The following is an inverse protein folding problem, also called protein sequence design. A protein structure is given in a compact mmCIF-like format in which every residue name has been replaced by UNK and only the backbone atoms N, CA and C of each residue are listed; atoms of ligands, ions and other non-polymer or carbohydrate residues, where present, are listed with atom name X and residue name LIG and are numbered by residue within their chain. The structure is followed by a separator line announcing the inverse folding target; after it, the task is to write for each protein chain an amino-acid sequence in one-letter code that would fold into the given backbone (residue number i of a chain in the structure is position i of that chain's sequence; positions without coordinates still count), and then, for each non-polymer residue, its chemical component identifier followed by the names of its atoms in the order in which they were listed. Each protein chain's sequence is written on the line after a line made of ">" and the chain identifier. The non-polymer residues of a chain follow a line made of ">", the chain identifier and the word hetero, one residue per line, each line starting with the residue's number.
data_IF_129297411769
#
_entry.id   IF_129297411769
#
_cell.length_a   1.000
_cell.length_b   1.000
_cell.length_c   1.000
_cell.angle_alpha   90.00
_cell.angle_beta   90.00
_cell.angle_gamma   90.00
#
_symmetry.space_group_name_H-M   'P 1'
#
loop_
_entity.id
_entity.type
_entity.pdbx_description
1 polymer ?
#
# COMPACT_ATOMS: atom_id res chain seq x y z
N UNK A 1 -5.14 37.50 -43.76
CA UNK A 1 -5.47 37.26 -41.82
C UNK A 1 -5.47 36.25 -41.02
N UNK A 2 -4.01 36.51 -40.26
CA UNK A 2 -2.93 35.53 -39.70
C UNK A 2 -4.32 34.80 -38.32
N UNK A 3 -4.62 33.94 -38.48
CA UNK A 3 -5.05 33.56 -36.94
C UNK A 3 -4.14 33.29 -35.85
N UNK A 4 -3.55 34.09 -35.06
CA UNK A 4 -2.47 33.50 -33.97
C UNK A 4 -3.35 32.16 -33.55
N UNK A 5 -2.32 31.10 -33.67
CA UNK A 5 -2.70 29.72 -32.80
C UNK A 5 -1.93 30.35 -31.23
N UNK A 6 -2.88 30.23 -30.02
CA UNK A 6 -2.52 30.67 -29.00
C UNK A 6 -2.59 29.26 -28.38
N UNK A 7 -0.87 29.29 -27.90
CA UNK A 7 -0.56 27.94 -27.44
C UNK A 7 -0.82 27.55 -25.92
N UNK A 8 -2.12 26.35 -25.91
CA UNK A 8 -2.24 26.08 -24.60
C UNK A 8 -1.36 25.77 -23.44
N UNK A 9 -1.30 26.52 -22.35
CA UNK A 9 0.20 25.54 -21.43
C UNK A 9 -0.21 24.84 -20.93
N UNK A 10 0.62 23.80 -21.39
CA UNK A 10 0.65 22.05 -20.63
C UNK A 10 1.12 22.26 -19.60
N UNK A 11 0.04 22.48 -18.34
CA UNK A 11 -0.08 21.99 -17.08
C UNK A 11 -0.39 20.48 -16.92
N UNK A 12 0.44 19.95 -16.51
CA UNK A 12 0.09 18.42 -16.25
C UNK A 12 -0.93 18.76 -15.38
N UNK A 13 -2.16 18.41 -15.64
CA UNK A 13 -3.36 17.95 -14.90
C UNK A 13 -3.15 16.94 -13.37
N UNK A 14 -1.83 16.41 -12.93
CA UNK A 14 -1.17 15.50 -12.05
C UNK A 14 -0.72 15.96 -11.36
N UNK A 15 -1.06 17.42 -10.70
CA UNK A 15 -0.27 17.57 -9.07
C UNK A 15 -1.12 16.80 -8.07
N UNK A 16 -0.64 15.91 -8.01
CA UNK A 16 -0.79 14.90 -6.23
C UNK A 16 -0.60 15.70 -5.30
N UNK A 17 -1.72 15.31 -4.45
CA UNK A 17 -1.41 16.72 -3.10
C UNK A 17 0.19 16.68 -2.78
N UNK A 18 0.49 17.57 -2.07
CA UNK A 18 1.93 17.44 -1.41
C UNK A 18 2.06 16.56 -0.84
N UNK A 19 3.12 15.47 -0.14
CA UNK A 19 3.28 14.76 0.74
C UNK A 19 2.46 15.41 2.05
N UNK A 20 1.95 14.84 2.96
CA UNK A 20 1.05 14.79 4.12
C UNK A 20 2.82 14.79 4.97
N UNK A 21 2.65 16.23 6.04
CA UNK A 21 3.61 16.29 6.96
C UNK A 21 3.76 15.08 7.51
N UNK A 22 4.55 14.49 7.78
CA UNK A 22 4.98 13.20 8.92
C UNK A 22 5.45 13.95 10.10
N UNK A 23 5.08 13.62 11.55
CA UNK A 23 5.66 13.57 12.72
C UNK A 23 6.62 12.61 13.04
N UNK A 24 8.20 12.93 13.33
CA UNK A 24 8.79 11.62 14.00
C UNK A 24 8.65 11.09 15.02
N UNK A 25 8.74 9.72 15.24
CA UNK A 25 8.45 9.54 16.75
C UNK A 25 9.79 9.82 17.44
N UNK A 26 9.35 10.03 18.49
CA UNK A 26 10.88 10.55 19.95
C UNK A 26 12.17 9.44 19.47
N UNK A 27 13.18 10.50 19.17
CA UNK A 27 14.38 9.74 18.80
C UNK A 27 15.28 9.74 19.98
N UNK A 28 15.95 9.06 20.34
CA UNK A 28 17.55 9.15 21.36
C UNK A 28 18.42 10.19 20.70
N UNK A 29 19.17 10.97 21.03
CA UNK A 29 20.20 11.86 20.74
C UNK A 29 20.97 11.10 19.95
N UNK A 30 21.48 9.87 20.52
CA UNK A 30 22.32 9.05 19.36
C UNK A 30 22.05 8.77 17.99
N UNK A 31 20.90 8.67 17.87
CA UNK A 31 19.92 8.34 16.20
C UNK A 31 20.44 9.56 15.09
N UNK A 32 21.54 9.09 14.25
CA UNK A 32 21.95 9.71 13.38
C UNK A 32 20.61 9.95 11.84
N UNK A 33 19.47 10.28 11.91
CA UNK A 33 18.44 10.34 11.14
C UNK A 33 18.10 11.97 10.77
N UNK A 34 19.61 12.59 10.42
CA UNK A 34 19.44 13.97 9.72
C UNK A 34 18.86 13.95 8.05
N UNK A 35 19.58 12.76 7.82
CA UNK A 35 18.92 12.47 6.62
C UNK A 35 17.30 12.44 6.03
N UNK A 36 16.36 12.77 6.81
CA UNK A 36 14.80 12.53 6.74
C UNK A 36 14.49 14.28 6.32
N UNK A 37 15.66 14.96 6.93
CA UNK A 37 15.39 16.34 6.80
C UNK A 37 15.99 16.89 5.36
N UNK A 38 15.95 16.40 4.43
CA UNK A 38 17.05 16.15 3.60
C UNK A 38 15.69 16.42 2.04
N UNK A 39 15.98 17.51 1.24
CA UNK A 39 14.84 16.98 0.31
C UNK A 39 15.85 16.87 -1.22
N UNK A 40 16.88 15.71 -1.25
CA UNK A 40 17.41 15.38 -1.81
C UNK A 40 17.24 13.71 -1.67
N UNK A 41 16.99 13.40 -2.84
CA UNK A 41 16.37 11.92 -3.05
C UNK A 41 17.39 10.87 -2.66
N UNK A 42 18.78 11.60 -3.21
CA UNK A 42 20.13 10.11 -2.98
C UNK A 42 19.89 10.45 -2.03
N UNK A 43 20.70 11.22 -1.22
CA UNK A 43 20.90 11.06 0.28
C UNK A 43 19.71 10.50 1.10
N UNK A 44 18.31 10.67 0.70
CA UNK A 44 17.24 9.74 1.58
C UNK A 44 17.82 8.35 1.54
N UNK A 45 17.89 8.03 0.35
CA UNK A 45 18.08 6.90 -0.08
C UNK A 45 18.95 6.03 0.26
N UNK A 46 20.41 7.06 0.39
CA UNK A 46 21.69 6.27 0.99
C UNK A 46 21.05 6.17 2.73
N UNK A 47 20.76 7.18 3.35
CA UNK A 47 20.21 7.67 4.92
C UNK A 47 19.55 6.03 4.68
N UNK A 48 18.77 5.71 4.10
CA UNK A 48 17.34 4.56 4.59
C UNK A 48 18.80 3.16 4.38
N UNK A 49 19.28 3.12 3.82
CA UNK A 49 20.32 1.71 3.28
C UNK A 49 21.37 1.64 4.67
N UNK A 50 21.79 2.94 5.26
CA UNK A 50 22.24 2.83 6.66
C UNK A 50 22.10 2.60 8.09
N UNK A 51 20.83 2.28 7.76
CA UNK A 51 20.01 1.97 9.11
C UNK A 51 19.77 0.84 9.11
N UNK A 52 20.27 0.63 9.96
CA UNK A 52 20.26 -0.78 10.93
C UNK A 52 19.02 -1.00 11.64
N UNK A 53 17.92 -1.98 11.09
CA UNK A 53 17.09 -2.83 11.73
C UNK A 53 16.96 -3.55 13.27
N UNK A 54 17.47 -3.06 14.00
CA UNK A 54 17.91 -4.19 14.98
C UNK A 54 16.51 -3.40 16.10
N UNK A 55 16.31 -2.24 16.36
CA UNK A 55 14.75 -1.71 16.96
C UNK A 55 13.92 -1.61 15.95
N UNK A 56 12.85 -1.94 17.29
CA UNK A 56 11.23 -1.13 16.50
C UNK A 56 11.24 0.30 15.86
N UNK A 57 11.80 1.01 16.09
CA UNK A 57 12.01 2.57 16.34
C UNK A 57 12.55 2.58 15.09
N UNK A 58 13.63 2.10 14.56
CA UNK A 58 14.35 2.45 13.38
C UNK A 58 13.65 2.27 12.40
N UNK A 59 12.79 0.85 12.93
CA UNK A 59 11.74 0.34 11.46
C UNK A 59 10.77 1.08 10.84
N UNK A 60 10.31 1.48 11.69
CA UNK A 60 9.35 3.01 11.63
C UNK A 60 10.06 3.92 10.94
N UNK A 61 11.08 4.66 11.60
CA UNK A 61 12.07 5.50 11.02
C UNK A 61 12.34 5.30 8.96
N UNK A 62 12.50 3.86 8.89
CA UNK A 62 13.19 3.68 7.79
C UNK A 62 11.78 3.66 6.81
N UNK A 63 10.68 3.09 7.52
CA UNK A 63 9.38 3.52 7.01
C UNK A 63 8.79 4.12 6.28
N UNK A 64 8.87 5.76 7.28
CA UNK A 64 9.01 7.30 6.75
C UNK A 64 9.70 7.77 5.93
N UNK A 65 11.01 7.04 5.62
CA UNK A 65 11.65 7.55 4.82
C UNK A 65 11.51 7.26 3.32
N UNK A 66 11.01 6.35 3.39
CA UNK A 66 10.54 5.89 2.43
C UNK A 66 9.55 6.39 1.86
N UNK A 67 8.21 6.57 2.49
CA UNK A 67 7.69 7.63 2.20
C UNK A 67 7.98 9.05 1.53
N UNK A 68 8.63 9.31 2.40
CA UNK A 68 9.69 11.00 1.95
C UNK A 68 10.52 10.59 0.53
N UNK A 69 10.67 9.65 0.55
CA UNK A 69 11.97 9.18 -0.95
C UNK A 69 10.76 8.89 -2.05
N UNK A 70 9.46 8.55 -1.86
CA UNK A 70 8.49 8.31 -2.98
C UNK A 70 7.82 9.86 -2.96
N UNK A 71 7.63 10.81 -1.81
CA UNK A 71 7.42 12.12 -2.16
C UNK A 71 8.72 13.16 -3.07
N UNK A 72 9.93 12.24 -3.25
CA UNK A 72 10.71 12.77 -4.29
C UNK A 72 10.77 12.14 -5.33
N UNK A 73 10.19 11.56 -5.79
CA UNK A 73 10.06 10.87 -6.56
C UNK A 73 10.84 11.34 -8.29
N UNK A 74 9.78 12.17 -8.25
CA UNK A 74 10.20 13.22 -9.66
C UNK A 74 11.94 13.52 -10.15
N UNK A 75 12.46 13.68 -8.70
CA UNK A 75 13.90 13.68 -8.85
C UNK A 75 14.59 12.65 -9.71
N UNK A 76 13.99 11.08 -9.05
CA UNK A 76 14.28 10.07 -9.97
C UNK A 76 14.80 9.85 -11.08
N UNK A 77 14.28 10.60 -11.86
CA UNK A 77 13.99 10.17 -13.36
C UNK A 77 13.48 10.03 -13.89
N UNK A 78 12.44 8.98 -13.33
CA UNK A 78 11.54 8.45 -13.94
C UNK A 78 10.40 8.74 -14.50
N UNK A 79 9.76 7.75 -14.45
CA UNK A 79 8.28 8.70 -15.32
C UNK A 79 6.98 8.45 -14.90
N UNK A 80 7.30 7.77 -13.37
CA UNK A 80 5.81 7.57 -12.70
C UNK A 80 6.48 6.99 -10.72
N UNK A 81 5.48 7.61 -10.31
CA UNK A 81 5.64 6.92 -8.50
C UNK A 81 5.60 4.99 -8.89
N UNK A 82 4.70 5.46 -9.39
CA UNK A 82 4.42 3.76 -9.58
C UNK A 82 6.06 2.96 -9.73
N UNK A 83 6.72 3.59 -11.20
CA UNK A 83 7.57 2.87 -11.52
C UNK A 83 8.45 3.07 -10.61
N UNK A 84 8.91 3.85 -9.80
CA UNK A 84 9.72 3.96 -8.77
C UNK A 84 9.75 3.46 -7.75
N UNK A 85 8.54 2.71 -7.47
CA UNK A 85 8.03 1.65 -6.38
C UNK A 85 8.52 1.15 -7.02
N UNK A 86 8.36 -0.20 -7.94
CA UNK A 86 8.44 -0.86 -8.83
C UNK A 86 10.04 -1.42 -8.71
N UNK A 87 10.68 -0.28 -8.72
CA UNK A 87 12.51 0.05 -8.67
C UNK A 87 13.00 -0.04 -7.24
N UNK A 88 12.17 0.84 -6.14
CA UNK A 88 12.58 0.46 -5.09
C UNK A 88 13.43 -0.67 -4.56
N UNK A 89 13.49 -1.76 -4.70
CA UNK A 89 14.08 -2.68 -4.27
C UNK A 89 15.61 -2.45 -4.70
N UNK A 90 15.83 -2.17 -6.43
CA UNK A 90 17.04 -2.16 -6.63
C UNK A 90 17.74 -0.84 -6.18
N UNK A 91 16.81 0.23 -5.93
CA UNK A 91 17.22 1.85 -5.68
C UNK A 91 17.70 1.40 -3.83
N UNK A 92 16.94 0.82 -3.06
CA UNK A 92 16.77 1.11 -2.02
C UNK A 92 17.96 -0.56 -1.03
N UNK A 93 18.36 -1.32 -2.09
CA UNK A 93 18.96 -2.49 -1.81
C UNK A 93 17.99 -3.45 -0.78
N UNK A 94 16.72 -3.34 -1.12
CA UNK A 94 16.13 -4.48 -0.13
C UNK A 94 15.14 -5.14 -0.74
N UNK A 95 14.83 -6.59 -0.28
CA UNK A 95 13.69 -6.85 -0.73
C UNK A 95 12.23 -6.01 -0.83
N UNK A 96 11.37 -6.25 -2.36
CA UNK A 96 10.29 -5.84 -2.37
C UNK A 96 9.23 -6.49 -0.67
N UNK A 97 9.60 -7.49 -0.35
CA UNK A 97 8.71 -7.83 1.08
C UNK A 97 9.13 -6.71 1.69
N UNK A 98 10.13 -6.40 2.27
CA UNK A 98 10.43 -5.60 2.91
C UNK A 98 10.59 -4.13 2.83
N UNK A 99 10.12 -3.52 1.94
CA UNK A 99 10.05 -2.15 1.03
C UNK A 99 8.68 -1.70 1.60
N UNK A 100 7.72 -2.94 1.19
CA UNK A 100 6.14 -2.75 1.41
C UNK A 100 6.04 -2.94 2.67
N UNK A 101 6.63 -4.12 3.58
CA UNK A 101 6.17 -4.09 5.24
C UNK A 101 6.85 -2.95 5.50
N UNK A 102 7.48 -2.29 5.28
CA UNK A 102 8.31 -0.89 6.15
C UNK A 102 7.38 0.17 5.86
N UNK A 103 6.79 0.00 4.55
CA UNK A 103 5.61 0.80 3.72
C UNK A 103 3.81 1.03 4.79
N UNK A 104 4.06 -0.18 4.95
CA UNK A 104 2.75 -0.10 5.56
C UNK A 104 2.85 0.10 7.12
N UNK A 105 3.97 -0.35 7.78
CA UNK A 105 4.48 0.15 9.11
C UNK A 105 4.51 1.45 9.27
N UNK A 106 4.67 2.47 8.62
CA UNK A 106 5.24 3.84 8.54
C UNK A 106 3.90 4.39 8.07
N UNK A 107 2.43 3.80 7.16
CA UNK A 107 1.28 4.17 7.25
C UNK A 107 0.62 4.20 8.55
N UNK A 108 0.21 2.66 9.17
CA UNK A 108 -0.20 2.38 10.10
C UNK A 108 0.22 3.49 11.26
N UNK A 109 1.56 3.86 11.39
CA UNK A 109 1.84 4.83 12.19
C UNK A 109 1.45 5.93 12.45
N UNK A 110 1.52 6.89 10.62
CA UNK A 110 0.79 8.14 10.99
C UNK A 110 -0.59 8.03 10.57
N UNK A 111 -1.38 7.36 10.07
CA UNK A 111 -2.78 7.55 10.54
C UNK A 111 -2.99 6.91 11.62
N UNK A 112 -2.18 6.42 12.66
CA UNK A 112 -2.89 6.63 13.96
C UNK A 112 -1.55 7.13 15.25
N UNK A 113 -0.88 8.11 15.02
CA UNK A 113 0.02 8.58 15.24
C UNK A 113 -0.16 9.22 17.09
N UNK A 114 -1.30 9.86 16.79
CA UNK A 114 -1.93 10.33 18.13
C UNK A 114 -2.01 8.63 19.20
N UNK A 115 -2.93 7.89 18.84
CA UNK A 115 -2.64 6.80 19.07
C UNK A 115 -1.46 5.84 19.65
N UNK A 116 -0.40 5.96 18.95
CA UNK A 116 0.82 5.58 19.38
C UNK A 116 1.45 5.72 20.21
N UNK A 117 1.35 7.20 20.05
CA UNK A 117 2.86 7.79 20.72
C UNK A 117 3.04 7.86 22.27
N UNK A 118 2.16 7.28 23.22
CA UNK A 118 2.53 6.84 24.07
C UNK A 118 2.85 5.59 24.47
N UNK A 119 3.16 5.09 23.31
CA UNK A 119 3.20 3.77 23.65
C UNK A 119 4.94 2.91 23.04
N UNK A 120 5.45 1.96 24.16
CA UNK A 120 6.78 1.68 23.84
C UNK A 120 6.61 0.97 22.61
N UNK A 121 6.76 1.26 21.30
CA UNK A 121 7.02 0.58 20.19
C UNK A 121 8.60 -0.67 19.81
N UNK A 122 9.57 -0.43 21.13
CA UNK A 122 10.68 -1.72 20.80
C UNK A 122 10.30 -3.12 20.80
N UNK A 123 10.51 -3.05 19.48
CA UNK A 123 10.21 -4.93 19.26
C UNK A 123 8.71 -4.82 18.88
N UNK A 124 7.94 -4.00 18.87
CA UNK A 124 6.52 -4.35 18.62
C UNK A 124 5.92 -3.48 17.03
N UNK A 125 7.01 -2.77 16.82
CA UNK A 125 7.20 -2.40 15.24
C UNK A 125 6.53 -3.34 14.34
N UNK A 126 6.79 -4.02 14.05
CA UNK A 126 6.10 -5.27 13.55
C UNK A 126 4.21 -5.78 13.35
N UNK A 127 3.68 -5.44 14.76
CA UNK A 127 2.34 -5.52 15.07
C UNK A 127 1.36 -4.26 13.90
N UNK A 128 2.60 -3.34 13.75
CA UNK A 128 1.98 -2.12 13.05
C UNK A 128 1.55 -2.35 12.18
N UNK A 129 1.84 -3.87 11.28
CA UNK A 129 1.76 -4.20 10.06
C UNK A 129 -0.05 -5.04 9.77
N UNK A 130 -0.63 -5.13 10.89
CA UNK A 130 -1.76 -5.70 11.02
C UNK A 130 -2.69 -4.96 12.19
N UNK A 131 -2.25 -3.36 12.47
CA UNK A 131 -2.71 -2.62 13.09
C UNK A 131 -4.17 -2.35 12.73
N UNK A 132 -4.36 -1.93 11.06
CA UNK A 132 -4.85 -1.43 10.80
C UNK A 132 -6.55 -2.44 10.42
N UNK A 133 -5.90 -3.75 10.63
CA UNK A 133 -6.67 -4.88 10.24
C UNK A 133 -7.36 -5.51 11.82
N UNK A 134 -6.44 -5.01 12.55
CA UNK A 134 -6.81 -5.00 14.51
C UNK A 134 -8.44 -3.95 14.75
N UNK A 135 -8.09 -2.63 14.47
CA UNK A 135 -8.78 -1.22 14.39
C UNK A 135 -10.25 -1.92 13.61
N UNK A 136 -9.95 -2.55 12.36
CA UNK A 136 -11.43 -2.44 11.63
C UNK A 136 -12.00 -3.58 11.96
N UNK A 137 -11.40 -4.88 12.28
CA UNK A 137 -12.09 -5.98 13.26
C UNK A 137 -12.53 -5.74 14.48
N UNK A 138 -12.04 -5.36 15.58
CA UNK A 138 -12.72 -5.22 16.79
C UNK A 138 -13.33 -3.98 17.33
N UNK A 139 -12.85 -3.03 16.46
CA UNK A 139 -13.79 -1.49 16.79
C UNK A 139 -13.35 -0.87 17.71
N UNK A 140 -13.33 -1.86 18.82
CA UNK A 140 -12.27 -0.94 20.13
C UNK A 140 -10.86 -0.85 20.42
N UNK A 141 -10.79 0.64 19.50
CA UNK A 141 -9.01 0.98 20.22
C UNK A 141 -8.56 0.47 21.15
N UNK A 142 -8.83 0.92 22.59
CA UNK A 142 -8.51 0.30 24.08
C UNK A 142 -7.95 -1.27 23.84
N UNK A 143 -9.14 -1.82 23.47
CA UNK A 143 -8.56 -3.72 23.21
C UNK A 143 -7.54 -3.77 22.40
N UNK A 144 -7.73 -3.48 21.04
CA UNK A 144 -6.27 -3.56 19.91
C UNK A 144 -4.79 -2.76 20.90
N UNK A 145 -5.15 -1.64 21.73
CA UNK A 145 -3.76 -1.72 22.29
C UNK A 145 -3.54 -2.65 23.05
N UNK A 146 -4.27 -3.25 24.28
CA UNK A 146 -3.98 -3.96 25.31
C UNK A 146 -3.23 -4.87 24.60
N UNK A 147 -3.59 -5.57 23.30
CA UNK A 147 -3.37 -6.64 22.61
C UNK A 147 -1.85 -6.25 21.71
N UNK A 148 -2.04 -5.16 21.45
CA UNK A 148 -0.57 -4.80 20.80
C UNK A 148 0.73 -4.71 21.39
N UNK A 149 0.51 -4.12 23.10
CA UNK A 149 1.35 -4.20 23.98
C UNK A 149 1.52 -5.78 24.32
N UNK A 150 0.47 -6.68 25.36
CA UNK A 150 0.87 -7.47 25.39
C UNK A 150 1.59 -8.96 24.44
N UNK A 151 0.74 -9.33 23.34
CA UNK A 151 1.02 -10.15 22.11
C UNK A 151 2.38 -10.35 21.45
N UNK A 152 2.69 -11.20 21.53
CA UNK A 152 3.68 -11.79 20.61
C UNK A 152 3.32 -10.91 19.54
N UNK A 153 3.98 -10.48 18.32
CA UNK A 153 3.94 -10.14 16.48
C UNK A 153 3.05 -11.14 16.25
N UNK A 154 3.34 -12.78 16.22
CA UNK A 154 2.31 -13.99 15.97
C UNK A 154 0.89 -13.55 16.31
N UNK A 155 0.91 -13.68 17.60
CA UNK A 155 -0.38 -13.54 18.66
C UNK A 155 -1.24 -11.96 18.20
N UNK A 156 -0.56 -11.28 18.01
CA UNK A 156 -1.14 -10.30 17.44
C UNK A 156 -2.01 -10.52 16.13
N UNK A 157 -1.22 -10.96 15.36
CA UNK A 157 -1.46 -11.10 13.66
C UNK A 157 -2.48 -12.14 13.38
N UNK A 158 -2.52 -13.24 14.81
CA UNK A 158 -3.61 -14.22 14.61
C UNK A 158 -4.63 -13.80 14.86
N UNK A 159 -4.85 -12.43 16.15
CA UNK A 159 -6.13 -12.29 16.71
C UNK A 159 -6.67 -10.81 15.90
N UNK A 160 -5.34 -10.23 15.26
CA UNK A 160 -5.79 -9.57 14.00
C UNK A 160 -6.54 -9.52 13.10
N UNK A 161 -6.18 -11.08 12.88
CA UNK A 161 -7.11 -11.58 11.57
C UNK A 161 -8.30 -12.67 11.83
N UNK A 162 -8.36 -13.01 13.04
CA UNK A 162 -9.43 -13.76 13.44
C UNK A 162 -8.87 -15.10 13.03
N UNK A 163 -8.77 -16.48 13.62
CA UNK A 163 -8.85 -17.85 13.35
C UNK A 163 -9.81 -18.07 12.74
N UNK A 164 -9.88 -18.75 11.44
CA UNK A 164 -10.99 -19.27 10.95
C UNK A 164 -12.43 -18.93 10.08
N UNK A 165 -12.59 -17.51 10.27
CA UNK A 165 -13.09 -16.66 8.96
C UNK A 165 -12.74 -16.16 7.99
N UNK A 166 -12.62 -16.47 6.51
CA UNK A 166 -11.89 -15.74 5.77
C UNK A 166 -12.74 -14.48 5.75
N UNK A 167 -12.30 -13.22 5.64
CA UNK A 167 -13.30 -12.19 5.98
C UNK A 167 -14.09 -12.17 4.51
N UNK A 168 -15.02 -11.65 5.15
CA UNK A 168 -16.07 -11.55 4.05
C UNK A 168 -15.54 -10.00 3.31
N UNK A 169 -15.24 -10.58 1.80
CA UNK A 169 -14.86 -9.52 1.55
C UNK A 169 -14.02 -8.01 1.97
N UNK A 170 -12.63 -8.16 2.53
CA UNK A 170 -11.82 -7.04 3.12
C UNK A 170 -11.87 -6.09 1.17
N UNK A 171 -12.58 -5.40 1.22
CA UNK A 171 -12.40 -4.18 0.04
C UNK A 171 -12.66 -2.84 1.13
N UNK A 172 -11.25 -2.51 1.42
CA UNK A 172 -10.23 -1.49 0.63
C UNK A 172 -8.40 -1.21 0.72
N UNK A 173 -8.18 -1.03 -0.67
CA UNK A 173 -8.06 0.21 -0.35
C UNK A 173 -7.96 1.43 -1.43
N UNK A 174 -8.68 1.09 -2.34
CA UNK A 174 -10.14 1.42 -3.51
C UNK A 174 -11.11 1.53 -3.41
N UNK A 175 -12.15 2.26 -3.14
CA UNK A 175 -13.19 1.99 -2.47
C UNK A 175 -14.42 2.15 -4.14
N UNK A 176 -13.97 1.15 -4.71
CA UNK A 176 -14.80 0.68 -5.91
C UNK A 176 -16.48 0.42 -5.89
N UNK A 177 -17.02 2.00 -6.51
CA UNK A 177 -18.33 1.83 -6.39
C UNK A 177 -18.77 1.79 -7.83
N UNK A 178 -20.40 0.44 -7.67
CA UNK A 178 -21.07 0.13 -8.61
C UNK A 178 -22.52 1.00 -9.05
N UNK A 179 -22.83 1.67 -10.15
CA UNK A 179 -24.11 2.60 -10.27
C UNK A 179 -24.52 3.09 -11.35
N UNK A 180 -25.10 2.82 -11.83
CA UNK A 180 -25.92 3.57 -13.26
C UNK A 180 -25.21 3.25 -14.34
N UNK A 181 -24.44 2.45 -14.57
CA UNK A 181 -23.48 2.42 -16.36
C UNK A 181 -21.95 2.78 -15.80
N UNK A 182 -21.97 3.36 -14.56
CA UNK A 182 -20.34 3.99 -14.14
C UNK A 182 -19.48 3.12 -12.90
N UNK A 183 -18.63 3.27 -12.83
CA UNK A 183 -17.53 2.43 -11.82
C UNK A 183 -16.84 3.75 -11.34
N UNK A 184 -17.16 3.58 -9.97
CA UNK A 184 -15.94 5.34 -9.52
C UNK A 184 -14.91 4.35 -8.64
N UNK A 185 -14.17 4.90 -8.41
CA UNK A 185 -12.60 4.82 -7.66
C UNK A 185 -12.54 5.39 -6.54
N UNK A 186 -12.79 5.57 -5.32
CA UNK A 186 -12.92 6.70 -3.99
C UNK A 186 -13.65 7.14 -4.42
N UNK A 187 -14.95 7.23 -5.00
CA UNK A 187 -15.84 8.33 -5.18
C UNK A 187 -15.50 9.28 -6.39
N UNK A 188 -14.78 8.85 -7.29
CA UNK A 188 -14.15 9.87 -8.48
C UNK A 188 -14.76 8.89 -9.93
N UNK A 189 -15.17 8.94 -10.60
CA UNK A 189 -15.62 8.25 -11.75
C UNK A 189 -14.17 7.98 -12.55
N UNK A 190 -14.10 6.80 -12.35
CA UNK A 190 -13.07 5.43 -13.18
C UNK A 190 -13.43 5.27 -14.45
N UNK A 191 -14.43 4.63 -14.90
CA UNK A 191 -14.59 4.09 -16.00
C UNK A 191 -16.25 4.14 -16.27
N UNK A 192 -17.34 4.68 -17.37
CA UNK A 192 -18.29 4.90 -17.33
C UNK A 192 -18.25 3.96 -19.06
N UNK A 193 -19.76 2.91 -18.72
CA UNK A 193 -19.78 2.01 -20.22
C UNK A 193 -20.76 3.04 -21.20
N UNK A 194 -20.36 2.63 -22.14
CA UNK A 194 -21.29 3.13 -23.27
C UNK A 194 -22.84 2.66 -22.74
N UNK A 195 -23.83 3.04 -22.96
CA UNK A 195 -25.30 2.46 -22.74
C UNK A 195 -25.82 1.26 -23.88
N UNK A 196 -25.09 1.21 -25.30
CA UNK A 196 -24.83 0.36 -26.00
C UNK A 196 -24.40 -0.94 -25.60
N UNK A 197 -23.55 -1.03 -24.40
CA UNK A 197 -22.68 -2.12 -24.18
C UNK A 197 -23.44 -3.21 -23.50
N UNK A 198 -23.11 -4.56 -23.85
CA UNK A 198 -24.08 -5.51 -23.56
C UNK A 198 -23.63 -5.62 -21.85
N UNK A 199 -24.58 -6.17 -21.26
CA UNK A 199 -24.66 -5.99 -19.83
C UNK A 199 -23.73 -7.19 -19.17
N UNK A 200 -23.88 -8.65 -20.13
CA UNK A 200 -23.17 -9.61 -19.52
C UNK A 200 -20.88 -9.20 -19.83
N UNK A 201 -21.16 -7.57 -20.90
CA UNK A 201 -19.35 -7.61 -20.54
C UNK A 201 -19.30 -6.59 -20.04
N UNK A 202 -20.04 -5.82 -19.62
CA UNK A 202 -20.20 -4.83 -18.36
C UNK A 202 -20.00 -5.64 -16.57
N UNK A 203 -20.49 -6.54 -16.98
CA UNK A 203 -20.49 -7.69 -15.47
C UNK A 203 -19.05 -8.44 -15.62
N UNK A 204 -18.67 -8.81 -16.68
CA UNK A 204 -17.11 -9.46 -16.85
C UNK A 204 -16.11 -8.31 -16.42
N UNK A 205 -16.09 -7.10 -17.22
CA UNK A 205 -15.15 -5.62 -17.02
C UNK A 205 -15.08 -5.15 -15.39
N UNK A 206 -16.71 -5.65 -14.93
CA UNK A 206 -16.53 -5.25 -13.09
C UNK A 206 -15.89 -6.62 -12.46
N UNK A 207 -15.97 -7.74 -12.66
CA UNK A 207 -15.37 -8.43 -12.08
C UNK A 207 -13.91 -8.78 -11.97
N UNK A 208 -13.40 -8.30 -13.63
CA UNK A 208 -12.03 -8.46 -13.98
C UNK A 208 -11.32 -7.17 -13.37
N UNK A 209 -12.09 -6.16 -13.01
CA UNK A 209 -11.47 -4.98 -12.30
C UNK A 209 -11.93 -4.87 -10.49
N UNK A 210 -12.50 -5.73 -10.31
CA UNK A 210 -12.74 -5.97 -9.03
C UNK A 210 -11.51 -6.98 -8.44
N UNK A 211 -11.30 -8.01 -9.17
CA UNK A 211 -10.55 -9.13 -8.95
C UNK A 211 -8.77 -8.23 -9.48
N UNK A 212 -8.27 -7.55 -10.10
CA UNK A 212 -7.26 -7.11 -10.31
C UNK A 212 -6.74 -5.88 -9.10
N UNK A 213 -8.10 -5.27 -8.67
CA UNK A 213 -7.93 -4.43 -7.40
C UNK A 213 -7.39 -5.27 -6.12
N UNK A 214 -8.22 -5.87 -5.75
CA UNK A 214 -7.86 -7.13 -5.24
C UNK A 214 -6.84 -8.07 -5.46
N UNK A 215 -6.34 -8.30 -5.96
CA UNK A 215 -5.19 -8.53 -6.57
C UNK A 215 -3.48 -7.89 -5.63
N UNK A 216 -3.72 -6.39 -6.05
CA UNK A 216 -2.95 -5.40 -6.22
C UNK A 216 -2.99 -4.85 -4.89
N UNK A 217 -3.92 -4.86 -3.42
CA UNK A 217 -4.10 -4.58 -2.46
C UNK A 217 -3.18 -5.74 -1.79
N UNK A 218 -3.01 -7.07 -2.13
CA UNK A 218 -2.16 -8.17 -1.83
C UNK A 218 -0.72 -8.03 -2.53
N UNK A 219 -0.12 -7.06 -3.14
CA UNK A 219 1.15 -6.90 -3.87
C UNK A 219 0.83 -8.24 -4.64
N UNK A 220 -0.04 -8.46 -5.36
CA UNK A 220 0.40 -9.67 -6.34
C UNK A 220 0.10 -8.73 -7.73
N UNK A 221 0.69 -9.27 -8.72
CA UNK A 221 0.32 -9.16 -10.24
C UNK A 221 -0.91 -10.37 -10.37
N UNK A 222 -2.51 -9.45 -10.82
CA UNK A 222 -3.45 -9.81 -11.67
C UNK A 222 -3.03 -10.32 -12.54
N UNK A 223 -3.13 -11.79 -13.40
CA UNK A 223 -3.03 -12.34 -14.72
C UNK A 223 -4.26 -13.13 -14.98
N UNK A 224 -4.90 -12.53 -16.03
CA UNK A 224 -5.77 -13.37 -17.02
C UNK A 224 -5.30 -14.23 -17.54
N UNK A 225 -5.64 -15.67 -17.15
CA UNK A 225 -5.22 -16.69 -18.05
C UNK A 225 -6.90 -16.78 -18.91
N UNK A 226 -6.21 -17.08 -20.54
CA UNK A 226 -7.54 -17.36 -21.06
C UNK A 226 -7.58 -18.79 -20.70
N UNK A 227 -8.91 -19.35 -20.87
CA UNK A 227 -9.37 -20.57 -20.76
C UNK A 227 -10.05 -21.10 -21.97
N UNK A 228 -10.54 -22.38 -22.29
CA UNK A 228 -11.34 -23.02 -23.38
C UNK A 228 -12.91 -23.29 -22.76
N UNK A 229 -12.60 -23.65 -21.75
CA UNK A 229 -13.63 -23.85 -20.94
C UNK A 229 -13.71 -24.08 -19.48
N UNK A 230 -14.79 -24.50 -18.61
CA UNK A 230 -15.30 -24.42 -16.71
C UNK A 230 -13.98 -25.22 -16.36
N UNK A 231 -13.91 -26.84 -17.09
CA UNK A 231 -12.82 -27.36 -16.48
C UNK A 231 -11.63 -27.30 -16.46
N UNK A 232 -11.16 -26.90 -17.50
CA UNK A 232 -10.01 -26.19 -17.67
C UNK A 232 -9.65 -24.69 -16.89
N UNK A 233 -10.36 -24.01 -16.72
CA UNK A 233 -10.72 -22.77 -15.57
C UNK A 233 -9.99 -23.70 -14.28
N UNK A 234 -10.74 -24.50 -13.63
CA UNK A 234 -11.05 -25.36 -12.37
C UNK A 234 -9.50 -26.16 -12.46
N UNK A 235 -9.03 -26.66 -13.11
CA UNK A 235 -7.45 -27.19 -13.64
C UNK A 235 -6.63 -26.43 -13.03
N UNK A 236 -6.48 -25.34 -13.45
CA UNK A 236 -5.55 -24.10 -13.38
C UNK A 236 -5.44 -23.56 -12.28
N UNK A 237 -7.28 -23.59 -11.50
CA UNK A 237 -7.10 -23.16 -10.44
C UNK A 237 -6.89 -23.95 -8.53
N UNK A 238 -6.95 -25.48 -9.56
CA UNK A 238 -6.17 -26.53 -8.46
C UNK A 238 -5.34 -26.86 -8.61
N UNK A 239 -4.18 -26.32 -9.61
CA UNK A 239 -3.08 -26.30 -9.95
C UNK A 239 -2.05 -25.64 -9.25
N UNK A 240 -2.58 -24.12 -9.32
CA UNK A 240 -2.13 -23.10 -8.60
C UNK A 240 -1.96 -22.87 -7.01
N UNK A 241 -3.54 -23.92 -6.47
CA UNK A 241 -3.82 -23.87 -4.95
C UNK A 241 -2.53 -24.84 -4.28
N UNK A 242 -2.43 -26.29 -5.33
CA UNK A 242 -1.30 -27.38 -5.20
C UNK A 242 0.15 -26.78 -4.94
N UNK A 243 0.46 -26.03 -6.07
CA UNK A 243 1.76 -25.55 -6.36
C UNK A 243 2.29 -24.03 -5.23
N UNK A 244 1.13 -23.86 -4.38
CA UNK A 244 1.12 -22.73 -3.32
C UNK A 244 1.04 -23.59 -1.86
N UNK A 245 0.62 -24.77 -1.80
CA UNK A 245 0.35 -25.36 -0.33
C UNK A 245 1.98 -26.60 -0.13
N UNK A 246 2.92 -26.38 -1.81
CA UNK A 246 3.83 -27.26 -1.78
C UNK A 246 5.15 -26.74 -1.58
N UNK A 247 5.19 -24.70 -1.42
CA UNK A 247 6.20 -23.85 -0.98
C UNK A 247 6.09 -23.62 0.38
#
# INVERSE_FOLDING_TARGET
>A
MDKKIKAIPNKSEYDEPPAKPFELPALADDMRVEFLQSDDLETIEEGIKTIDRTTGMLRIIQGLAILKAESLWDQSGLSSLQYYRQKANERLGMSRASVSNLRKIAYAWTDNVKMLRNIDLSGKAVHLLYLDAALQRHQDKKLVLEHLKADSARDFAEWARGMGEEPEELVPDIKLTYGGGRIALDGKPFLEYDEALPDDERSFIGKLLKAGYKARQGNCIAHVVPVYDDGEARAVDNFLKKHRAGK
#
